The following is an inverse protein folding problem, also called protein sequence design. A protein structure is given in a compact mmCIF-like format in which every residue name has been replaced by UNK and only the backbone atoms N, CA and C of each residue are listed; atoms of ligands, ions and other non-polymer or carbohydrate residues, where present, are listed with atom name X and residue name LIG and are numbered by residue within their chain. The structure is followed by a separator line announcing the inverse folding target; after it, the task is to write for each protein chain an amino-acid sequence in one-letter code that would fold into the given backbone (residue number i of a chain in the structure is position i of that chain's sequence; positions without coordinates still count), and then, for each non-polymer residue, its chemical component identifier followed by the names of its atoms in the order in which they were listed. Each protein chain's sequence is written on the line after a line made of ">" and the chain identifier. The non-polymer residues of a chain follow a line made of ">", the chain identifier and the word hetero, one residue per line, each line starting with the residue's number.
data_IF_888275029797
#
_entry.id   IF_888275029797
#
_cell.length_a   1.000
_cell.length_b   1.000
_cell.length_c   1.000
_cell.angle_alpha   90.00
_cell.angle_beta   90.00
_cell.angle_gamma   90.00
#
_symmetry.space_group_name_H-M   'P 1'
#
loop_
_entity.id
_entity.type
_entity.pdbx_description
1 polymer ?
#
# COMPACT_ATOMS: atom_id res chain seq x y z
N UNK A 1 -7.24 35.27 6.46
CA UNK A 1 -6.87 33.96 5.87
C UNK A 1 -6.28 32.34 6.26
N UNK A 2 -5.32 32.52 7.04
CA UNK A 2 -4.98 31.22 8.03
C UNK A 2 -5.96 30.14 8.40
N UNK A 3 -6.69 30.97 9.08
CA UNK A 3 -8.09 30.05 9.55
C UNK A 3 -8.76 29.60 8.67
N UNK A 4 -9.47 30.08 7.37
CA UNK A 4 -9.96 29.76 6.71
C UNK A 4 -9.50 28.52 5.75
N UNK A 5 -7.88 28.28 5.25
CA UNK A 5 -7.93 27.74 4.63
C UNK A 5 -7.45 26.00 4.94
N UNK A 6 -7.43 26.84 6.71
CA UNK A 6 -6.98 25.82 7.78
C UNK A 6 -8.38 24.59 7.61
N UNK A 7 -9.60 25.36 7.77
CA UNK A 7 -11.23 24.68 8.00
C UNK A 7 -11.64 24.44 6.18
N UNK A 8 -11.42 24.63 5.28
CA UNK A 8 -11.33 24.72 3.52
C UNK A 8 -10.62 22.46 3.78
N UNK A 9 -9.19 22.86 4.09
CA UNK A 9 -8.37 21.76 4.33
C UNK A 9 -8.83 20.62 5.03
N UNK A 10 -9.45 21.04 6.17
CA UNK A 10 -10.12 20.15 7.70
C UNK A 10 -11.64 19.42 6.81
N UNK A 11 -12.26 20.42 6.46
CA UNK A 11 -13.79 19.71 5.48
C UNK A 11 -13.34 19.09 4.39
N UNK A 12 -12.35 19.26 3.39
CA UNK A 12 -11.83 18.11 2.08
C UNK A 12 -11.52 16.73 3.13
N UNK A 13 -10.76 16.89 3.90
CA UNK A 13 -10.15 15.68 4.52
C UNK A 13 -11.44 14.80 5.08
N UNK A 14 -12.11 15.97 5.78
CA UNK A 14 -13.19 14.75 6.46
C UNK A 14 -14.50 14.25 5.43
N UNK A 15 -14.50 14.79 4.14
CA UNK A 15 -15.31 14.46 2.99
C UNK A 15 -14.75 13.72 2.54
N UNK A 16 -13.24 13.10 2.78
CA UNK A 16 -12.60 11.96 2.22
C UNK A 16 -12.74 10.92 2.65
N UNK A 17 -12.56 11.53 3.92
CA UNK A 17 -12.80 10.34 5.15
C UNK A 17 -14.13 9.68 5.07
N UNK A 18 -15.13 10.39 5.24
CA UNK A 18 -15.88 9.87 5.07
C UNK A 18 -16.55 9.55 3.78
N UNK A 19 -16.02 9.53 2.22
CA UNK A 19 -16.37 9.03 1.00
C UNK A 19 -15.43 7.94 1.31
N UNK A 20 -14.35 7.85 2.13
CA UNK A 20 -13.80 6.58 1.82
C UNK A 20 -14.39 5.30 2.89
N UNK A 21 -15.09 5.71 4.44
CA UNK A 21 -15.36 5.43 5.05
C UNK A 21 -16.87 4.03 4.51
N UNK A 22 -17.60 5.12 3.41
CA UNK A 22 -18.58 4.28 2.71
C UNK A 22 -18.06 3.49 1.26
N UNK A 23 -17.09 3.59 0.61
CA UNK A 23 -16.51 2.89 -0.10
C UNK A 23 -16.18 1.60 -0.06
N UNK A 24 -15.53 1.81 1.51
CA UNK A 24 -14.79 0.28 2.53
C UNK A 24 -16.29 -0.53 2.43
N UNK A 25 -17.62 -0.01 2.64
CA UNK A 25 -18.71 -0.33 2.93
C UNK A 25 -19.64 -1.02 1.86
N UNK A 26 -19.18 -0.97 0.84
CA UNK A 26 -19.71 -1.36 -0.75
C UNK A 26 -18.81 -2.04 -1.12
N UNK A 27 -17.88 -2.30 -0.74
CA UNK A 27 -16.74 -3.42 -1.55
C UNK A 27 -16.85 -4.98 -0.75
N UNK A 28 -17.66 -5.16 -0.11
CA UNK A 28 -17.76 -6.24 0.31
C UNK A 28 -18.91 -7.65 -1.11
N UNK A 29 -19.63 -6.65 -1.75
CA UNK A 29 -20.27 -7.61 -2.80
C UNK A 29 -19.91 -7.45 -4.00
N UNK A 30 -19.36 -8.49 -4.79
CA UNK A 30 -18.96 -8.22 -5.96
C UNK A 30 -18.65 -9.35 -6.95
N UNK A 31 -19.11 -10.99 -7.30
CA UNK A 31 -19.00 -11.20 -7.77
C UNK A 31 -18.26 -11.95 -9.28
N UNK A 32 -18.47 -13.31 -9.73
CA UNK A 32 -17.85 -14.73 -9.57
C UNK A 32 -18.44 -14.83 -10.89
N UNK A 33 -17.43 -15.82 -11.61
CA UNK A 33 -17.63 -15.82 -13.42
C UNK A 33 -16.76 -17.80 -13.23
N UNK A 34 -17.22 -18.35 -14.35
CA UNK A 34 -16.81 -20.05 -14.76
C UNK A 34 -16.04 -19.78 -15.77
N UNK A 35 -15.23 -20.74 -15.53
CA UNK A 35 -14.55 -21.25 -16.94
C UNK A 35 -14.03 -22.84 -16.56
N UNK A 36 -14.27 -23.77 -17.28
CA UNK A 36 -14.00 -25.35 -17.55
C UNK A 36 -12.61 -26.25 -17.82
N UNK A 37 -12.44 -27.17 -17.32
CA UNK A 37 -11.65 -28.20 -17.24
C UNK A 37 -10.97 -28.88 -18.80
N UNK A 38 -9.39 -29.42 -19.14
CA UNK A 38 -9.35 -30.80 -18.33
C UNK A 38 -7.90 -31.57 -17.98
N UNK A 39 -7.72 -32.57 -17.43
CA UNK A 39 -7.26 -33.57 -16.69
C UNK A 39 -5.69 -33.62 -17.15
N UNK A 40 -4.68 -34.17 -16.10
CA UNK A 40 -3.68 -35.20 -15.92
C UNK A 40 -2.51 -35.20 -16.57
N UNK A 41 -1.45 -35.29 -15.62
CA UNK A 41 -0.10 -36.28 -15.57
C UNK A 41 0.62 -36.58 -14.36
N UNK A 42 1.18 -37.68 -13.82
CA UNK A 42 1.48 -37.68 -13.07
C UNK A 42 2.53 -37.04 -11.69
N UNK A 43 2.65 -37.09 -10.98
CA UNK A 43 3.04 -36.47 -9.75
C UNK A 43 4.26 -36.81 -9.03
N UNK A 44 5.16 -35.89 -9.21
CA UNK A 44 6.60 -36.30 -8.50
C UNK A 44 6.62 -35.29 -7.60
N UNK A 45 7.49 -35.62 -6.66
CA UNK A 45 7.93 -34.62 -5.26
C UNK A 45 7.71 -33.22 -5.20
N UNK A 46 7.71 -32.72 -6.16
CA UNK A 46 8.44 -30.74 -6.34
C UNK A 46 7.63 -30.05 -6.80
N UNK A 47 6.18 -31.01 -7.57
CA UNK A 47 5.27 -29.82 -8.45
C UNK A 47 3.52 -29.41 -7.35
N UNK A 48 3.20 -28.69 -8.34
CA UNK A 48 2.29 -28.02 -7.19
C UNK A 48 1.02 -29.14 -7.81
N UNK A 49 0.55 -29.53 -6.92
CA UNK A 49 -0.41 -30.38 -7.12
C UNK A 49 -2.01 -30.06 -7.87
N UNK A 50 -1.90 -28.85 -8.14
CA UNK A 50 -2.91 -28.64 -8.84
C UNK A 50 -2.67 -28.01 -10.13
N UNK A 51 -1.61 -27.21 -10.36
CA UNK A 51 -1.26 -26.04 -11.89
C UNK A 51 -0.17 -27.64 -12.41
N UNK A 52 0.24 -28.38 -11.86
CA UNK A 52 1.73 -29.42 -12.02
C UNK A 52 3.21 -28.72 -12.35
N UNK A 53 3.25 -27.28 -12.19
CA UNK A 53 4.36 -26.73 -12.35
C UNK A 53 5.55 -26.44 -11.08
N UNK A 54 6.20 -25.84 -10.77
CA UNK A 54 7.31 -25.40 -10.16
C UNK A 54 6.07 -24.84 -9.15
N UNK A 55 6.30 -24.62 -7.61
CA UNK A 55 5.45 -23.65 -7.18
C UNK A 55 5.76 -22.44 -6.43
N UNK A 56 5.01 -21.56 -7.23
CA UNK A 56 5.35 -19.88 -6.90
C UNK A 56 4.38 -19.84 -5.25
N UNK A 57 5.43 -19.55 -4.54
CA UNK A 57 5.08 -19.17 -3.05
C UNK A 57 4.43 -20.60 -2.71
N UNK A 58 5.47 -21.66 -2.28
CA UNK A 58 4.64 -23.14 -1.99
C UNK A 58 3.96 -23.05 -0.86
N UNK A 59 2.64 -23.75 -0.87
CA UNK A 59 1.98 -23.71 0.83
C UNK A 59 2.34 -25.22 0.85
N UNK A 60 2.68 -25.80 1.87
CA UNK A 60 2.69 -26.81 2.35
C UNK A 60 1.80 -27.33 3.63
N UNK A 61 1.26 -27.72 3.06
CA UNK A 61 -0.23 -28.57 3.77
C UNK A 61 0.12 -29.84 5.02
N UNK A 62 -0.65 -29.82 6.16
CA UNK A 62 -0.39 -30.74 7.47
C UNK A 62 -0.37 -32.04 6.49
N UNK A 63 -1.14 -32.77 5.56
CA UNK A 63 -1.45 -33.59 4.68
C UNK A 63 -0.02 -34.07 3.99
N UNK A 64 1.26 -33.32 4.09
CA UNK A 64 2.60 -33.21 3.21
C UNK A 64 2.50 -32.64 1.53
N UNK A 65 0.73 -32.56 1.04
CA UNK A 65 1.07 -31.83 -0.22
C UNK A 65 1.00 -30.40 -0.26
N UNK A 66 1.61 -30.15 -1.14
CA UNK A 66 2.19 -28.70 -1.72
C UNK A 66 1.54 -28.25 -3.05
N UNK A 67 1.73 -26.43 -2.87
CA UNK A 67 0.42 -26.21 -4.34
C UNK A 67 0.83 -24.61 -4.20
N UNK A 68 0.72 -24.17 -4.84
CA UNK A 68 0.76 -22.36 -4.93
C UNK A 68 -0.24 -21.90 -4.36
N UNK A 69 0.23 -20.81 -3.66
CA UNK A 69 -0.46 -20.08 -2.61
C UNK A 69 -1.92 -19.87 -3.98
N UNK A 70 -1.58 -19.10 -4.95
CA UNK A 70 -2.90 -18.79 -6.03
C UNK A 70 -3.79 -20.05 -6.32
N UNK A 71 -2.94 -21.16 -6.67
CA UNK A 71 -3.92 -22.18 -7.18
C UNK A 71 -5.07 -22.75 -5.94
N UNK A 72 -4.07 -22.46 -4.88
CA UNK A 72 -5.19 -23.49 -3.53
C UNK A 72 -6.07 -22.39 -3.29
N UNK A 73 -5.74 -20.96 -3.16
CA UNK A 73 -6.40 -19.87 -2.91
C UNK A 73 -8.30 -20.02 -4.06
N UNK A 74 -7.67 -19.92 -5.33
CA UNK A 74 -8.40 -19.99 -6.46
C UNK A 74 -9.23 -21.50 -5.98
N UNK A 75 -8.94 -22.68 -5.99
CA UNK A 75 -9.59 -24.04 -5.47
C UNK A 75 -10.34 -24.12 -4.61
N UNK A 76 -10.56 -22.89 -3.75
CA UNK A 76 -11.22 -22.38 -2.19
C UNK A 76 -12.47 -21.90 -3.32
N UNK A 77 -12.09 -21.13 -3.79
CA UNK A 77 -13.32 -19.67 -4.67
C UNK A 77 -13.84 -20.56 -5.43
N UNK A 78 -13.25 -21.66 -6.03
CA UNK A 78 -14.39 -22.34 -7.21
C UNK A 78 -14.74 -23.72 -6.63
N UNK A 79 -14.34 -24.31 -5.72
CA UNK A 79 -15.11 -25.66 -5.79
C UNK A 79 -16.03 -25.72 -4.01
N UNK A 80 -16.00 -23.75 -3.59
CA UNK A 80 -16.37 -23.93 -2.40
C UNK A 80 -17.66 -23.76 -1.95
N UNK A 81 -18.65 -23.77 -3.17
CA UNK A 81 -20.37 -23.64 -2.97
C UNK A 81 -21.04 -24.78 -1.92
N UNK A 82 -20.06 -25.86 -1.42
CA UNK A 82 -20.04 -26.91 -0.66
C UNK A 82 -19.04 -26.39 0.65
N UNK A 83 -19.39 -25.67 1.18
CA UNK A 83 -18.57 -25.17 2.62
C UNK A 83 -17.35 -25.82 3.07
N UNK A 84 -17.62 -27.73 3.12
CA UNK A 84 -16.62 -28.28 3.71
C UNK A 84 -15.67 -28.66 2.44
N UNK A 85 -15.64 -28.40 1.83
CA UNK A 85 -14.68 -28.58 0.29
C UNK A 85 -13.53 -27.13 0.82
N UNK A 86 -13.93 -26.36 0.89
CA UNK A 86 -13.34 -24.99 1.15
C UNK A 86 -11.37 -25.13 2.07
N UNK A 87 -11.99 -26.07 3.00
CA UNK A 87 -11.15 -26.40 3.97
C UNK A 87 -10.48 -27.86 3.93
N UNK A 88 -10.83 -28.81 2.18
CA UNK A 88 -10.18 -30.06 2.54
C UNK A 88 -9.25 -30.07 1.09
N UNK A 89 -7.72 -30.48 1.50
CA UNK A 89 -6.95 -31.01 0.55
C UNK A 89 -7.42 -31.28 -0.80
N UNK A 90 -6.77 -30.29 -1.92
CA UNK A 90 -7.47 -30.78 -3.60
C UNK A 90 -7.08 -32.53 -3.08
N UNK A 91 -5.96 -32.79 -3.25
CA UNK A 91 -5.46 -34.47 -3.73
C UNK A 91 -6.19 -35.30 -2.62
N UNK A 92 -5.26 -35.35 -1.19
CA UNK A 92 -6.30 -36.03 -0.38
C UNK A 92 -7.26 -36.29 0.57
N UNK A 93 -8.06 -34.83 0.34
CA UNK A 93 -9.08 -34.49 0.79
C UNK A 93 -9.00 -34.17 2.55
N UNK A 94 -7.85 -34.33 3.35
CA UNK A 94 -7.86 -34.13 4.83
C UNK A 94 -7.70 -32.38 4.89
N UNK A 95 -8.19 -32.11 6.11
CA UNK A 95 -8.47 -30.84 6.93
C UNK A 95 -7.58 -29.81 6.24
N UNK A 96 -7.92 -28.92 6.03
CA UNK A 96 -6.82 -27.86 5.87
C UNK A 96 -7.02 -26.45 6.63
N UNK A 97 -6.05 -26.00 7.53
CA UNK A 97 -6.08 -24.45 8.00
C UNK A 97 -6.71 -24.04 7.21
N UNK A 98 -7.32 -22.77 7.82
CA UNK A 98 -7.70 -21.40 7.59
C UNK A 98 -6.40 -20.68 6.99
N UNK A 99 -6.48 -19.95 5.95
CA UNK A 99 -5.69 -19.02 5.31
C UNK A 99 -5.51 -17.53 6.44
N UNK A 100 -4.54 -17.23 5.92
CA UNK A 100 -4.48 -15.94 6.80
C UNK A 100 -5.31 -14.46 6.60
N UNK A 101 -5.45 -14.83 5.26
CA UNK A 101 -6.43 -13.87 4.78
C UNK A 101 -8.23 -14.16 5.47
N UNK A 102 -8.42 -15.50 5.60
CA UNK A 102 -9.70 -15.82 6.39
C UNK A 102 -9.46 -15.28 8.05
N UNK A 103 -8.39 -15.59 8.85
CA UNK A 103 -8.09 -15.42 9.63
C UNK A 103 -8.07 -14.00 10.24
N UNK A 104 -7.02 -12.72 9.33
CA UNK A 104 -7.04 -11.71 9.29
C UNK A 104 -8.27 -10.72 9.06
N UNK A 105 -9.38 -11.59 7.90
CA UNK A 105 -10.37 -10.80 8.19
C UNK A 105 -11.74 -10.99 9.30
N UNK A 106 -11.68 -12.45 9.83
CA UNK A 106 -12.31 -12.55 10.99
C UNK A 106 -11.63 -11.57 11.99
N UNK A 107 -10.54 -11.30 12.80
CA UNK A 107 -9.95 -10.85 13.48
C UNK A 107 -10.51 -9.18 13.31
N UNK A 108 -10.24 -8.60 12.34
CA UNK A 108 -10.35 -7.15 11.59
C UNK A 108 -11.61 -6.92 12.12
N UNK A 109 -13.02 -8.06 11.50
CA UNK A 109 -14.18 -7.52 11.81
C UNK A 109 -14.66 -7.32 12.96
N UNK A 110 -14.29 -8.95 13.93
CA UNK A 110 -14.03 -8.30 15.51
C UNK A 110 -13.70 -7.22 16.46
N UNK A 111 -12.49 -6.46 15.67
CA UNK A 111 -11.58 -5.58 16.21
C UNK A 111 -12.84 -4.72 15.94
N UNK A 112 -13.04 -4.40 14.56
CA UNK A 112 -14.26 -2.95 13.78
C UNK A 112 -15.73 -2.96 15.07
N UNK A 113 -16.44 -4.48 15.34
CA UNK A 113 -17.41 -4.79 16.36
C UNK A 113 -17.00 -4.40 17.54
N UNK A 114 -16.02 -4.37 18.45
CA UNK A 114 -15.69 -3.83 19.38
C UNK A 114 -15.88 -2.84 19.62
N UNK A 115 -14.65 -2.30 18.78
CA UNK A 115 -15.33 -0.71 18.66
C UNK A 115 -16.39 0.48 18.65
N UNK A 116 -17.15 -0.43 18.13
CA UNK A 116 -18.94 -0.44 17.67
C UNK A 116 -19.42 -0.19 19.05
N UNK A 117 -18.86 -1.23 19.62
CA UNK A 117 -19.62 -1.40 21.13
C UNK A 117 -19.22 -0.41 22.33
N UNK A 118 -17.91 -0.22 21.88
CA UNK A 118 -17.26 0.73 23.14
C UNK A 118 -17.35 2.13 22.85
N UNK A 119 -17.74 2.45 21.56
CA UNK A 119 -18.97 3.47 21.87
C UNK A 119 -20.51 4.01 21.40
N UNK A 120 -20.93 2.61 21.86
CA UNK A 120 -22.43 2.25 22.18
C UNK A 120 -22.90 2.47 20.96
N UNK A 121 -22.50 2.62 19.49
CA UNK A 121 -23.48 1.88 18.14
C UNK A 121 -23.61 1.13 17.94
N UNK A 122 -24.32 -0.02 18.91
CA UNK A 122 -25.17 -0.95 18.50
C UNK A 122 -25.94 -1.30 18.28
N UNK A 123 -26.81 -0.23 17.94
CA UNK A 123 -28.33 0.16 16.99
C UNK A 123 -28.15 0.51 15.61
N UNK A 124 -26.59 0.85 15.22
CA UNK A 124 -26.81 0.70 13.95
C UNK A 124 -26.69 0.36 12.90
N UNK A 125 -27.55 0.45 11.18
CA UNK A 125 -27.36 -0.41 10.18
C UNK A 125 -26.06 -1.09 10.08
N UNK A 126 -24.95 -0.40 10.13
CA UNK A 126 -23.61 -0.65 10.28
C UNK A 126 -23.12 -1.46 11.21
N UNK A 127 -23.29 -1.15 12.66
CA UNK A 127 -23.71 -2.39 13.25
C UNK A 127 -24.04 -3.95 13.16
N UNK A 128 -25.15 -3.71 12.29
CA UNK A 128 -26.08 -5.30 11.75
C UNK A 128 -25.11 -5.48 11.04
N UNK A 129 -24.53 -5.02 9.99
CA UNK A 129 -24.32 -5.66 8.56
C UNK A 129 -22.08 -6.03 9.56
N UNK A 130 -21.95 -5.12 10.70
CA UNK A 130 -20.47 -5.97 10.78
C UNK A 130 -20.64 -7.13 11.38
N UNK A 131 -22.27 -7.56 12.31
CA UNK A 131 -22.20 -9.16 12.97
C UNK A 131 -22.55 -10.02 11.59
N UNK A 132 -23.41 -9.82 10.44
CA UNK A 132 -23.42 -10.49 9.56
C UNK A 132 -21.85 -10.83 9.00
N UNK A 133 -21.21 -9.14 8.43
CA UNK A 133 -19.88 -9.81 8.23
C UNK A 133 -18.75 -11.13 9.13
N UNK A 134 -19.39 -10.86 10.28
CA UNK A 134 -18.66 -11.94 11.35
C UNK A 134 -19.27 -12.95 11.46
N UNK A 135 -20.85 -13.37 11.52
CA UNK A 135 -20.82 -14.93 10.66
C UNK A 135 -20.46 -15.17 9.75
N UNK A 136 -20.50 -14.64 8.25
CA UNK A 136 -19.70 -15.66 7.28
C UNK A 136 -18.31 -15.68 7.75
N UNK A 137 -17.49 -14.84 8.06
CA UNK A 137 -16.03 -14.88 8.09
C UNK A 137 -15.77 -16.29 9.51
N UNK A 138 -16.88 -16.27 10.01
CA UNK A 138 -16.52 -17.34 11.24
C UNK A 138 -17.13 -19.12 10.74
N UNK A 139 -17.49 -18.95 9.38
CA UNK A 139 -18.53 -19.89 8.82
C UNK A 139 -17.29 -20.16 7.72
N UNK A 140 -16.38 -19.08 7.15
CA UNK A 140 -15.15 -19.23 6.22
C UNK A 140 -14.19 -19.81 7.50
N UNK A 141 -13.66 -19.13 8.11
CA UNK A 141 -12.70 -19.68 8.97
C UNK A 141 -13.24 -21.37 9.54
N UNK A 142 -14.12 -21.70 9.49
CA UNK A 142 -14.87 -22.75 10.97
C UNK A 142 -14.68 -23.17 11.95
N UNK A 143 -16.18 -23.95 12.19
CA UNK A 143 -16.34 -23.81 14.03
C UNK A 143 -15.01 -24.69 14.54
N UNK A 144 -14.05 -25.65 14.01
CA UNK A 144 -13.23 -26.25 14.79
C UNK A 144 -12.05 -25.77 14.54
N UNK A 145 -11.93 -24.35 13.74
CA UNK A 145 -10.63 -23.36 14.31
C UNK A 145 -10.45 -23.30 15.62
N UNK A 146 -8.90 -23.26 15.98
CA UNK A 146 -8.80 -23.28 17.77
C UNK A 146 -8.45 -22.05 17.95
N UNK A 147 -8.65 -20.78 16.93
CA UNK A 147 -8.22 -19.35 17.28
C UNK A 147 -6.84 -19.09 16.95
N UNK A 148 -5.86 -20.14 16.51
CA UNK A 148 -4.38 -19.70 16.21
C UNK A 148 -3.76 -20.45 15.23
N UNK A 149 -4.22 -21.76 14.75
CA UNK A 149 -3.86 -22.55 13.54
C UNK A 149 -4.15 -21.56 12.30
N UNK A 150 -3.32 -20.89 11.57
CA UNK A 150 -2.58 -20.63 9.96
C UNK A 150 -2.29 -21.36 9.33
N UNK A 151 -3.04 -21.57 7.81
CA UNK A 151 -2.05 -22.19 6.95
C UNK A 151 -0.98 -21.35 6.29
N UNK A 152 0.21 -21.67 6.52
CA UNK A 152 1.03 -21.09 6.21
C UNK A 152 1.66 -19.75 6.87
N UNK A 153 2.84 -20.49 8.14
CA UNK A 153 3.45 -19.33 8.56
C UNK A 153 4.39 -20.21 8.94
N UNK A 154 5.94 -19.79 8.60
CA UNK A 154 7.16 -19.70 8.73
C UNK A 154 7.82 -17.89 8.82
N UNK A 155 6.93 -17.12 8.69
CA UNK A 155 7.37 -15.87 8.82
C UNK A 155 7.00 -15.08 9.94
N UNK A 156 8.00 -14.18 10.37
CA UNK A 156 7.06 -13.79 11.61
C UNK A 156 5.82 -12.58 11.22
N UNK A 157 5.49 -12.44 12.95
CA UNK A 157 4.22 -11.80 12.81
C UNK A 157 4.46 -10.41 12.09
N UNK A 158 3.56 -9.50 11.34
CA UNK A 158 4.24 -8.54 10.99
C UNK A 158 4.07 -7.75 11.75
N UNK A 159 4.60 -6.28 11.27
CA UNK A 159 4.61 -5.58 12.22
C UNK A 159 3.86 -4.28 12.16
N UNK A 160 3.07 -4.12 13.63
CA UNK A 160 1.62 -2.88 13.24
C UNK A 160 2.05 -1.96 13.67
N UNK A 161 2.28 -1.04 12.45
CA UNK A 161 2.13 0.69 12.37
C UNK A 161 1.29 0.92 13.37
N UNK A 162 1.62 2.41 14.57
CA UNK A 162 1.07 3.17 15.09
C UNK A 162 0.17 4.38 14.68
N UNK A 163 -1.53 4.48 15.23
CA UNK A 163 -2.28 5.04 14.92
C UNK A 163 -1.12 6.49 14.26
N UNK A 164 -0.39 7.06 14.48
CA UNK A 164 0.06 8.27 14.18
C UNK A 164 0.80 8.16 12.85
N UNK A 165 1.42 6.76 12.78
CA UNK A 165 2.07 6.50 11.68
C UNK A 165 0.90 6.11 10.36
N UNK A 166 0.14 5.60 10.59
CA UNK A 166 -1.15 5.38 10.10
C UNK A 166 -1.82 6.86 9.46
N UNK A 167 -1.77 7.80 10.42
CA UNK A 167 -2.24 8.87 9.95
C UNK A 167 -1.65 10.04 9.14
N UNK A 168 -0.03 9.95 9.48
CA UNK A 168 1.13 10.42 8.44
C UNK A 168 1.08 9.83 7.38
N UNK A 169 0.83 8.83 7.16
CA UNK A 169 0.30 8.31 5.57
C UNK A 169 -0.78 8.54 4.93
N UNK A 170 -2.10 8.53 5.84
CA UNK A 170 -3.19 9.39 5.06
C UNK A 170 -2.94 10.76 4.61
N UNK A 171 -1.99 11.64 5.21
CA UNK A 171 -2.01 12.82 5.13
C UNK A 171 -0.78 12.94 4.30
N UNK A 172 0.22 12.03 3.79
CA UNK A 172 1.25 12.38 2.99
C UNK A 172 2.66 12.82 3.10
N UNK A 173 2.58 12.80 4.96
CA UNK A 173 3.65 12.89 5.53
C UNK A 173 4.84 12.13 5.66
N UNK A 174 5.72 11.91 4.41
CA UNK A 174 6.73 10.67 3.99
C UNK A 174 7.56 11.42 4.85
N UNK A 175 8.18 12.43 5.90
CA UNK A 175 8.87 12.84 6.22
C UNK A 175 8.87 11.55 7.84
N UNK A 176 7.59 11.83 8.33
CA UNK A 176 7.46 11.02 9.12
C UNK A 176 7.24 9.32 9.18
N UNK A 177 6.96 9.21 8.22
CA UNK A 177 6.71 7.40 7.43
C UNK A 177 8.41 7.24 7.54
N UNK A 178 8.93 7.99 6.59
CA UNK A 178 10.27 7.78 6.47
C UNK A 178 11.43 7.51 7.60
N UNK A 179 10.86 8.39 8.51
CA UNK A 179 11.83 8.50 9.93
C UNK A 179 11.60 7.43 10.35
N UNK A 180 10.72 6.65 10.78
CA UNK A 180 9.91 5.50 11.24
C UNK A 180 10.50 4.00 10.88
N UNK A 181 10.23 4.11 9.36
CA UNK A 181 10.84 2.78 8.94
C UNK A 181 12.36 2.92 9.01
N UNK A 182 12.70 3.90 8.76
CA UNK A 182 14.77 3.54 8.37
C UNK A 182 14.93 3.72 10.57
N UNK A 183 14.38 3.98 11.23
CA UNK A 183 14.78 3.92 12.78
C UNK A 183 15.09 2.83 13.60
N UNK A 184 14.38 1.37 12.74
CA UNK A 184 14.58 0.15 13.22
C UNK A 184 14.75 -0.37 12.13
N UNK A 185 16.04 -1.14 11.55
CA UNK A 185 16.44 -2.08 10.57
C UNK A 185 16.04 -3.28 10.85
N UNK A 186 15.85 -3.60 12.13
CA UNK A 186 15.56 -5.07 12.44
C UNK A 186 14.42 -5.39 12.04
N UNK A 187 13.15 -4.41 11.79
CA UNK A 187 11.81 -4.93 11.86
C UNK A 187 11.42 -4.22 10.46
N UNK A 188 10.58 -5.75 9.33
CA UNK A 188 10.23 -5.29 8.64
C UNK A 188 9.01 -3.93 8.39
N UNK A 189 9.32 -3.08 8.80
CA UNK A 189 8.82 -1.71 8.95
C UNK A 189 7.68 -1.03 7.58
N UNK A 190 8.42 -1.13 6.33
CA UNK A 190 7.75 -0.80 5.12
C UNK A 190 6.82 -1.58 4.74
N UNK A 191 6.56 -3.11 5.59
CA UNK A 191 5.44 -4.00 5.04
C UNK A 191 4.60 -4.10 6.33
N UNK A 192 4.99 -3.13 7.08
CA UNK A 192 3.93 -3.01 8.25
C UNK A 192 2.47 -2.57 8.23
N UNK A 193 1.71 -3.50 8.98
CA UNK A 193 0.12 -3.12 8.61
C UNK A 193 -0.65 -2.33 9.70
N UNK A 194 -1.44 -1.57 9.74
CA UNK A 194 -2.74 -0.92 10.21
C UNK A 194 -2.92 -1.81 11.53
N UNK A 195 -3.64 -0.96 12.46
CA UNK A 195 -4.59 -1.57 13.25
C UNK A 195 -5.48 -2.73 12.99
N UNK A 196 -6.09 -4.09 13.34
CA UNK A 196 -7.08 -4.51 13.39
C UNK A 196 -7.89 -3.69 12.56
N UNK A 197 -8.19 -2.64 13.85
CA UNK A 197 -9.47 -1.91 13.91
C UNK A 197 -9.13 -1.23 12.38
N UNK A 198 -8.31 -0.68 11.65
CA UNK A 198 -8.42 -0.37 10.28
C UNK A 198 -7.80 -1.02 9.26
N UNK A 199 -8.17 -2.62 9.27
CA UNK A 199 -8.40 -3.80 8.43
C UNK A 199 -6.77 -4.30 8.32
N UNK A 200 -6.29 -4.19 8.83
CA UNK A 200 -4.78 -4.61 8.82
C UNK A 200 -4.32 -3.97 7.29
N UNK A 201 -4.19 -3.08 6.79
CA UNK A 201 -4.06 -2.18 5.76
C UNK A 201 -2.29 -2.24 5.47
N UNK A 202 -1.98 -2.96 4.64
CA UNK A 202 -0.29 -2.82 4.59
C UNK A 202 0.25 -1.35 4.27
N UNK A 203 1.29 -0.97 4.44
CA UNK A 203 1.49 0.71 4.19
C UNK A 203 1.42 1.08 2.99
N UNK A 204 1.29 0.48 1.84
CA UNK A 204 1.15 0.73 0.37
C UNK A 204 -0.38 0.82 0.05
N UNK A 205 -0.63 -0.37 0.51
CA UNK A 205 -2.54 -0.05 0.89
C UNK A 205 -2.81 1.00 1.04
N UNK A 206 -2.69 1.15 1.95
CA UNK A 206 -2.68 2.82 2.87
C UNK A 206 -2.43 3.91 1.97
N UNK A 207 -1.63 4.14 1.81
CA UNK A 207 -0.88 4.92 0.76
C UNK A 207 -1.56 4.81 -0.27
N UNK A 208 -2.24 4.33 -1.04
CA UNK A 208 -2.75 3.84 -2.49
C UNK A 208 -4.27 4.55 -2.23
N UNK A 209 -4.76 4.19 -0.82
CA UNK A 209 -6.33 4.52 -0.97
C UNK A 209 -5.86 5.76 -0.89
N UNK A 210 -5.44 6.83 -0.15
CA UNK A 210 -5.44 7.81 0.09
C UNK A 210 -5.00 9.37 -0.61
N UNK A 211 -4.47 8.66 -1.93
CA UNK A 211 -3.65 9.03 -3.16
C UNK A 211 -2.38 9.69 -2.71
N UNK A 212 -1.54 8.93 -2.23
CA UNK A 212 -0.43 9.73 -2.01
C UNK A 212 1.04 8.72 -2.98
N UNK A 213 0.87 9.42 -4.20
CA UNK A 213 1.99 8.85 -5.14
C UNK A 213 3.44 8.66 -4.87
N UNK A 214 3.36 10.03 -4.23
CA UNK A 214 5.02 10.24 -4.01
C UNK A 214 5.38 9.36 -2.98
N UNK A 215 4.36 9.03 -1.94
CA UNK A 215 4.85 8.07 -0.56
C UNK A 215 4.67 6.45 -1.06
N UNK A 216 3.54 6.36 -2.06
CA UNK A 216 3.75 5.11 -3.01
C UNK A 216 5.35 4.66 -3.06
N UNK A 217 6.10 5.40 -4.14
CA UNK A 217 7.02 5.19 -4.96
C UNK A 217 8.16 5.09 -3.96
N UNK A 218 8.12 5.80 -2.88
CA UNK A 218 8.75 6.11 -1.92
C UNK A 218 9.10 4.26 -1.11
N UNK A 219 7.59 4.23 -0.57
CA UNK A 219 7.81 2.94 -0.06
C UNK A 219 8.13 1.45 -0.89
N UNK A 220 7.77 1.47 -2.14
CA UNK A 220 8.32 0.45 -2.90
C UNK A 220 9.61 1.01 -2.83
N UNK A 221 9.83 1.83 -3.29
CA UNK A 221 11.80 2.13 -3.47
C UNK A 221 12.66 1.57 -2.18
N UNK A 222 11.46 1.28 -0.68
CA UNK A 222 12.05 1.12 0.55
C UNK A 222 11.80 -0.78 0.49
N UNK A 223 10.94 -1.31 -0.51
CA UNK A 223 10.76 -2.46 -0.55
C UNK A 223 9.84 -3.17 -0.15
N UNK A 224 8.80 -1.77 0.49
CA UNK A 224 7.25 -2.38 -0.25
C UNK A 224 6.43 -3.42 -0.81
N UNK A 225 6.21 -4.57 -0.54
CA UNK A 225 5.48 -5.49 -1.11
C UNK A 225 4.08 -4.96 -2.21
N UNK A 226 4.71 -4.89 -3.28
CA UNK A 226 3.55 -4.53 -4.42
C UNK A 226 1.95 -5.58 -4.08
N UNK A 227 2.56 -7.12 -4.03
CA UNK A 227 0.87 -7.84 -3.70
C UNK A 227 1.02 -8.03 -2.25
N UNK A 228 1.29 -7.41 -1.51
CA UNK A 228 0.79 -7.07 -0.16
C UNK A 228 -0.55 -7.31 -0.29
N UNK A 229 -1.41 -8.32 0.96
CA UNK A 229 -3.18 -8.14 1.01
C UNK A 229 -3.34 -7.82 2.20
N UNK A 230 -4.88 -6.76 2.34
CA UNK A 230 -4.64 -6.51 3.42
C UNK A 230 -6.01 -7.54 3.80
N UNK A 231 -6.63 -7.25 4.89
CA UNK A 231 -7.54 -8.37 5.92
C UNK A 231 -8.45 -9.18 4.88
N UNK A 232 -9.05 -8.12 3.99
CA UNK A 232 -9.91 -8.81 3.18
C UNK A 232 -9.31 -9.03 1.67
N UNK A 233 -7.84 -9.69 1.57
CA UNK A 233 -7.63 -10.14 0.76
C UNK A 233 -6.81 -9.20 -0.85
N UNK A 234 -6.93 -8.22 -0.14
CA UNK A 234 -6.72 -6.75 -1.96
C UNK A 234 -5.52 -6.45 -1.40
N UNK A 235 -4.89 -6.37 -2.85
CA UNK A 235 -4.04 -5.97 -3.07
C UNK A 235 -3.91 -4.45 -2.96
N UNK A 236 -2.91 -3.24 -3.40
CA UNK A 236 -2.95 -1.43 -3.44
C UNK A 236 -3.70 -1.68 -4.74
N UNK A 237 -2.97 -2.71 -5.72
CA UNK A 237 -3.61 -2.74 -7.09
C UNK A 237 -5.38 -2.84 -7.33
N UNK A 238 -5.60 -4.05 -6.43
CA UNK A 238 -7.25 -4.11 -6.55
C UNK A 238 -7.97 -2.92 -5.57
N UNK A 239 -7.48 -2.08 -4.74
CA UNK A 239 -7.97 -1.87 -4.27
C UNK A 239 -8.20 0.02 -5.31
N UNK A 240 -6.88 0.09 -6.32
CA UNK A 240 -7.15 0.77 -7.15
C UNK A 240 -8.33 0.61 -8.29
N UNK A 241 -8.36 -0.47 -8.67
CA UNK A 241 -9.44 -0.85 -9.85
C UNK A 241 -10.64 -1.06 -9.18
N UNK A 242 -11.27 -0.69 -8.27
CA UNK A 242 -12.44 -0.95 -7.45
C UNK A 242 -13.74 0.19 -8.04
N UNK A 243 -14.31 -0.32 -8.51
CA UNK A 243 -16.04 0.07 -9.01
C UNK A 243 -15.99 1.59 -8.54
N UNK A 244 -16.27 1.41 -6.91
CA UNK A 244 -16.81 3.06 -5.72
C UNK A 244 -15.47 3.73 -6.66
N UNK A 245 -13.72 3.30 -5.80
CA UNK A 245 -12.46 4.02 -6.11
C UNK A 245 -12.33 4.57 -7.97
N UNK A 246 -12.81 4.11 -8.65
CA UNK A 246 -13.21 4.54 -10.25
C UNK A 246 -14.33 5.51 -10.62
N UNK A 247 -14.95 5.41 -9.67
CA UNK A 247 -16.39 6.45 -10.09
C UNK A 247 -16.33 7.61 -9.04
N UNK A 248 -15.77 7.98 -7.62
CA UNK A 248 -16.11 8.61 -7.40
C UNK A 248 -14.94 9.29 -6.74
N UNK A 249 -14.15 9.67 -7.01
CA UNK A 249 -12.76 10.17 -6.92
C UNK A 249 -12.21 10.76 -8.68
N UNK A 250 -11.78 12.24 -8.45
CA UNK A 250 -10.95 12.97 -9.17
C UNK A 250 -9.69 13.02 -9.01
N UNK A 251 -8.81 11.81 -8.95
CA UNK A 251 -7.40 11.82 -8.34
C UNK A 251 -7.05 11.26 -9.33
N UNK A 252 -5.15 11.14 -9.72
CA UNK A 252 -4.86 10.37 -10.67
C UNK A 252 -4.74 9.19 -10.93
N UNK A 253 -5.86 8.35 -10.61
CA UNK A 253 -6.07 7.03 -10.50
C UNK A 253 -4.65 6.34 -11.47
N UNK A 254 -5.09 7.23 -13.09
CA UNK A 254 -4.13 6.38 -13.89
C UNK A 254 -2.31 6.14 -13.87
N UNK A 255 -1.66 7.24 -12.88
CA UNK A 255 -0.58 7.48 -12.51
C UNK A 255 -0.44 6.59 -11.45
N UNK A 256 -1.16 6.00 -10.55
CA UNK A 256 -1.23 5.14 -9.61
C UNK A 256 -1.31 3.64 -9.91
N UNK A 257 -1.84 3.27 -11.03
CA UNK A 257 -2.22 1.98 -11.22
C UNK A 257 -0.99 1.82 -12.33
N UNK A 258 -0.24 2.66 -12.80
CA UNK A 258 0.70 2.69 -13.77
C UNK A 258 1.46 2.34 -12.89
N UNK A 259 2.03 3.20 -11.67
CA UNK A 259 3.28 3.15 -10.44
C UNK A 259 3.15 1.59 -10.23
N UNK A 260 1.97 0.99 -9.59
CA UNK A 260 1.61 -0.39 -9.15
C UNK A 260 2.08 -1.60 -10.19
N UNK A 261 1.49 -1.45 -11.66
CA UNK A 261 1.86 -1.95 -12.80
C UNK A 261 3.63 -2.26 -13.01
N UNK A 262 4.25 -1.13 -13.06
CA UNK A 262 5.30 -1.03 -13.24
C UNK A 262 6.67 -1.90 -12.32
N UNK A 263 5.77 -2.07 -10.90
CA UNK A 263 6.54 -2.82 -9.69
C UNK A 263 5.90 -3.73 -9.83
N UNK A 264 5.43 -4.21 -10.77
CA UNK A 264 5.49 -5.85 -11.18
C UNK A 264 3.89 -6.71 -9.95
N UNK A 265 2.86 -5.39 -9.65
CA UNK A 265 1.54 -5.45 -9.29
C UNK A 265 1.05 -7.14 -10.20
N UNK A 266 0.66 -7.86 -9.34
CA UNK A 266 -0.65 -8.85 -9.97
C UNK A 266 -1.84 -8.19 -10.41
N UNK A 267 -2.19 -8.33 -11.13
CA UNK A 267 -3.59 -8.27 -12.06
C UNK A 267 -4.67 -9.32 -12.59
N UNK A 268 -5.87 -9.54 -11.80
CA UNK A 268 -7.22 -9.96 -12.11
C UNK A 268 -7.64 -8.97 -13.41
N UNK A 269 -6.75 -8.87 -14.92
CA UNK A 269 -7.08 -7.86 -15.44
C UNK A 269 -8.42 -7.30 -16.13
N UNK A 270 -9.41 -8.67 -16.32
CA UNK A 270 -10.28 -9.12 -17.11
C UNK A 270 -11.06 -7.54 -16.50
N UNK A 271 -11.92 -8.10 -14.74
CA UNK A 271 -12.52 -7.63 -14.24
C UNK A 271 -11.89 -6.07 -14.24
N UNK A 272 -10.71 -5.65 -13.68
CA UNK A 272 -10.41 -4.70 -13.69
C UNK A 272 -10.59 -3.51 -15.18
N UNK A 273 -10.05 -4.47 -16.15
CA UNK A 273 -10.79 -3.52 -17.32
C UNK A 273 -12.17 -3.23 -17.38
N UNK A 274 -12.96 -4.47 -17.23
CA UNK A 274 -14.20 -4.09 -17.28
C UNK A 274 -14.59 -2.98 -16.51
N UNK A 275 -14.43 -3.05 -15.23
CA UNK A 275 -14.67 -1.94 -14.78
C UNK A 275 -14.76 -0.67 -14.99
N UNK A 276 -12.95 -0.40 -15.36
CA UNK A 276 -12.91 0.76 -15.99
C UNK A 276 -13.49 1.13 -17.58
N UNK A 277 -14.21 0.22 -17.77
CA UNK A 277 -15.25 0.87 -19.03
C UNK A 277 -16.58 1.42 -18.53
N UNK A 278 -16.80 0.64 -17.63
CA UNK A 278 -17.69 0.58 -16.88
C UNK A 278 -17.88 1.97 -16.17
N UNK A 279 -16.72 2.42 -15.88
CA UNK A 279 -16.64 3.69 -15.44
C UNK A 279 -16.24 5.20 -16.11
N UNK A 280 -16.14 4.62 -17.30
CA UNK A 280 -15.91 5.55 -18.44
C UNK A 280 -14.49 6.09 -19.07
N UNK A 281 -13.20 5.03 -18.10
CA UNK A 281 -11.85 5.32 -17.72
C UNK A 281 -11.04 4.41 -19.22
N UNK A 282 -11.72 4.80 -20.32
CA UNK A 282 -11.47 3.98 -21.51
C UNK A 282 -9.38 3.75 -21.91
N UNK A 283 -9.15 4.94 -21.87
CA UNK A 283 -7.79 5.17 -21.50
C UNK A 283 -6.93 3.59 -20.91
N UNK A 284 -7.65 3.91 -19.53
CA UNK A 284 -7.20 2.51 -18.74
C UNK A 284 -7.34 1.34 -18.74
N UNK A 285 -8.90 1.20 -19.24
CA UNK A 285 -9.06 0.12 -19.90
C UNK A 285 -8.62 -0.57 -20.60
N UNK A 286 -8.24 -0.17 -21.68
CA UNK A 286 -7.27 -0.55 -23.08
C UNK A 286 -5.80 -0.89 -22.54
N UNK A 287 -5.22 0.15 -21.53
CA UNK A 287 -4.39 -0.17 -20.69
C UNK A 287 -4.01 -1.36 -20.11
N UNK A 288 -5.00 -1.73 -19.68
CA UNK A 288 -5.22 -2.92 -18.14
C UNK A 288 -5.89 -4.41 -19.54
N UNK A 289 -6.21 -4.37 -20.29
CA UNK A 289 -6.55 -5.52 -21.14
C UNK A 289 -5.18 -5.84 -22.08
N UNK A 290 -4.22 -4.73 -22.09
CA UNK A 290 -3.43 -5.16 -23.15
C UNK A 290 -2.25 -6.28 -22.10
N UNK A 291 -1.40 -6.96 -22.40
CA UNK A 291 -0.13 -7.81 -21.96
C UNK A 291 0.79 -7.46 -20.59
N UNK A 292 1.31 -6.12 -21.75
CA UNK A 292 2.53 -5.36 -21.07
C UNK A 292 1.88 -3.93 -20.87
N UNK A 293 0.93 -3.27 -20.99
CA UNK A 293 0.17 -2.25 -20.59
C UNK A 293 0.38 -1.75 -19.14
N UNK A 294 1.16 -0.27 -19.02
CA UNK A 294 1.77 -0.07 -17.59
C UNK A 294 2.83 -1.03 -17.41
N UNK A 295 3.46 -1.63 -17.69
CA UNK A 295 4.29 -2.34 -17.08
C UNK A 295 6.17 -2.04 -17.86
N UNK A 296 6.76 -2.32 -16.52
CA UNK A 296 7.92 -2.00 -17.28
C UNK A 296 8.57 -3.01 -17.84
N UNK A 297 9.31 -2.79 -19.12
CA UNK A 297 9.96 -4.08 -19.87
C UNK A 297 11.50 -4.03 -20.29
N UNK A 298 12.04 -4.68 -20.53
CA UNK A 298 13.04 -5.14 -21.47
C UNK A 298 13.11 -5.12 -22.78
N UNK A 299 13.53 -4.19 -23.59
CA UNK A 299 13.73 -4.46 -25.53
C UNK A 299 14.46 -5.21 -25.43
N UNK A 300 14.36 -6.18 -26.34
CA UNK A 300 14.81 -7.71 -26.49
C UNK A 300 14.86 -7.51 -28.15
N UNK A 301 16.40 -8.53 -28.52
CA UNK A 301 16.23 -8.79 -30.23
C UNK A 301 15.64 -7.31 -31.24
N UNK A 302 15.62 -6.12 -31.21
CA UNK A 302 15.83 -5.34 -32.27
C UNK A 302 15.99 -5.02 -33.29
N UNK A 303 15.39 -5.62 -34.58
CA UNK A 303 15.96 -6.16 -35.83
C UNK A 303 16.28 -4.78 -36.05
N UNK A 304 15.47 -3.82 -36.35
CA UNK A 304 15.71 -2.67 -36.90
C UNK A 304 16.92 -1.45 -36.48
N UNK A 305 16.94 -1.69 -34.51
CA UNK A 305 17.85 -0.84 -33.97
C UNK A 305 18.39 -1.39 -32.96
N UNK A 306 19.59 -2.24 -33.49
CA UNK A 306 20.55 -3.08 -32.13
C UNK A 306 20.85 -2.63 -31.11
N UNK A 307 21.38 -1.45 -30.88
CA UNK A 307 21.59 -0.24 -29.45
C UNK A 307 20.31 0.02 -28.87
N UNK A 308 19.36 -0.65 -29.51
CA UNK A 308 18.17 -0.60 -28.04
C UNK A 308 18.12 -2.03 -27.58
N UNK A 309 18.70 -3.01 -27.16
CA UNK A 309 19.13 -4.02 -27.00
C UNK A 309 19.36 -3.73 -25.42
N UNK A 310 18.74 -4.75 -24.32
CA UNK A 310 18.36 -4.71 -22.81
C UNK A 310 18.18 -3.04 -22.46
N UNK A 311 17.90 -2.23 -23.13
CA UNK A 311 17.25 -0.86 -22.72
C UNK A 311 16.18 -0.82 -22.43
N UNK A 312 15.60 -0.44 -21.19
CA UNK A 312 14.83 -0.68 -20.47
C UNK A 312 13.42 0.89 -21.14
N UNK A 313 12.14 0.17 -20.55
CA UNK A 313 11.01 0.82 -21.01
C UNK A 313 9.68 0.94 -20.36
N UNK A 314 8.64 1.55 -20.47
CA UNK A 314 7.52 1.78 -20.05
C UNK A 314 6.79 1.33 -21.04
N UNK A 315 5.47 0.38 -21.51
CA UNK A 315 4.72 0.21 -21.88
C UNK A 315 3.55 1.07 -22.18
N UNK A 316 3.59 2.43 -22.43
CA UNK A 316 2.68 3.21 -22.00
C UNK A 316 0.97 3.07 -22.80
N UNK A 317 0.93 2.75 -24.11
CA UNK A 317 -0.20 2.32 -24.89
C UNK A 317 -0.10 1.20 -25.73
N UNK A 318 -1.48 0.40 -25.78
CA UNK A 318 -1.08 -0.86 -26.84
C UNK A 318 -2.42 -0.10 -28.08
N UNK A 319 -1.41 -0.25 -29.57
CA UNK A 319 -1.87 0.09 -30.41
C UNK A 319 -2.80 -1.40 -31.25
N UNK A 320 -4.38 -1.57 -30.63
CA UNK A 320 -4.21 -3.18 -31.39
C UNK A 320 -4.63 -2.98 -32.96
N UNK A 321 -4.66 -1.90 -33.67
CA UNK A 321 -4.11 -1.79 -35.34
C UNK A 321 -3.35 -2.41 -36.09
N UNK A 322 -1.85 -2.26 -34.98
CA UNK A 322 -1.02 -2.95 -36.05
C UNK A 322 0.25 -3.83 -34.82
N UNK A 323 -1.02 -4.53 -33.48
CA UNK A 323 -0.17 -5.09 -32.91
C UNK A 323 1.42 -4.55 -32.37
N UNK A 324 1.07 -3.50 -31.87
CA UNK A 324 2.71 -2.77 -31.37
C UNK A 324 2.12 -1.65 -30.22
N UNK A 325 3.25 -1.95 -29.65
CA UNK A 325 2.89 -0.89 -27.85
C UNK A 325 3.87 0.60 -28.43
N UNK A 326 3.24 1.64 -28.28
CA UNK A 326 4.00 2.30 -28.08
C UNK A 326 5.03 2.61 -26.50
N UNK A 327 6.08 2.80 -26.20
CA UNK A 327 6.93 2.71 -25.11
C UNK A 327 7.43 3.88 -25.01
N UNK A 328 7.89 4.35 -23.53
CA UNK A 328 8.85 5.16 -23.52
C UNK A 328 10.30 4.71 -22.58
N UNK A 329 11.14 4.81 -23.21
CA UNK A 329 12.56 4.95 -22.38
C UNK A 329 12.55 5.62 -22.16
N UNK A 330 13.38 4.42 -20.35
CA UNK A 330 13.91 4.89 -18.98
C UNK A 330 14.88 5.70 -19.16
N UNK A 331 15.22 6.93 -19.51
CA UNK A 331 16.51 7.89 -20.02
C UNK A 331 16.04 9.32 -19.86
N UNK A 332 17.15 9.98 -19.30
CA UNK A 332 16.48 11.15 -19.33
C UNK A 332 15.78 12.23 -20.40
N UNK A 333 16.18 11.73 -21.54
CA UNK A 333 15.41 12.08 -23.02
C UNK A 333 13.69 11.73 -22.91
N UNK A 334 13.55 10.22 -22.31
CA UNK A 334 11.49 9.72 -22.15
C UNK A 334 11.63 9.79 -23.68
N UNK A 335 12.42 9.12 -24.38
CA UNK A 335 12.01 9.10 -25.78
C UNK A 335 11.11 7.75 -26.15
N UNK A 336 10.03 7.98 -26.59
CA UNK A 336 9.03 7.38 -27.21
C UNK A 336 8.79 6.26 -28.79
N UNK A 337 8.85 5.23 -28.36
CA UNK A 337 9.10 4.29 -29.43
C UNK A 337 7.97 3.80 -29.68
N UNK A 338 7.72 2.73 -30.90
CA UNK A 338 6.83 1.90 -31.24
C UNK A 338 7.03 0.90 -31.97
N UNK A 339 7.12 -0.30 -30.78
CA UNK A 339 7.88 -1.91 -30.95
C UNK A 339 6.57 -3.05 -30.54
N UNK A 340 7.14 -3.99 -31.70
CA UNK A 340 6.25 -5.35 -31.62
C UNK A 340 6.23 -5.86 -30.38
N UNK A 341 5.34 -6.73 -29.76
CA UNK A 341 5.28 -7.45 -28.52
C UNK A 341 6.44 -8.47 -27.99
N UNK A 342 6.48 -8.59 -29.71
CA UNK A 342 8.12 -9.61 -29.64
C UNK A 342 9.23 -9.24 -29.13
N UNK A 343 9.37 -7.45 -29.49
CA UNK A 343 10.29 -6.87 -28.78
C UNK A 343 10.76 -6.90 -27.23
N UNK A 344 9.25 -6.89 -26.47
CA UNK A 344 9.48 -6.72 -25.21
C UNK A 344 8.89 -7.72 -24.22
N UNK A 345 10.00 -7.90 -23.18
CA UNK A 345 10.19 -8.54 -22.17
C UNK A 345 9.88 -8.42 -20.70
N UNK A 346 8.86 -8.85 -20.04
CA UNK A 346 8.69 -7.73 -18.59
C UNK A 346 9.62 -8.05 -17.96
N UNK A 347 10.25 -7.40 -17.08
CA UNK A 347 10.94 -6.76 -15.81
C UNK A 347 10.28 -6.12 -15.05
N UNK A 348 9.81 -5.95 -14.13
CA UNK A 348 9.28 -5.07 -13.19
C UNK A 348 10.73 -4.41 -12.33
N UNK A 349 9.93 -3.26 -11.95
CA UNK A 349 11.04 -2.62 -10.90
C UNK A 349 11.01 -2.89 -9.91
N UNK A 350 12.00 -3.44 -9.30
CA UNK A 350 12.54 -3.90 -7.83
C UNK A 350 13.15 -2.68 -6.95
N UNK A 351 13.86 -2.46 -6.10
CA UNK A 351 14.36 -1.64 -5.14
C UNK A 351 15.93 -1.63 -5.60
N UNK A 352 16.08 -2.39 -6.26
CA UNK A 352 17.51 -2.36 -6.64
C UNK A 352 17.68 -2.23 -8.29
N UNK A 353 16.55 -2.04 -8.91
CA UNK A 353 15.94 -1.98 -10.32
C UNK A 353 15.02 -1.13 -10.75
N UNK A 354 15.56 -0.26 -10.18
CA UNK A 354 13.96 1.01 -9.88
C UNK A 354 13.49 2.02 -11.23
N UNK A 355 15.32 1.93 -11.85
CA UNK A 355 14.69 3.00 -13.29
C UNK A 355 15.01 4.13 -12.67
N UNK A 356 14.82 5.04 -11.57
CA UNK A 356 14.35 6.11 -11.38
C UNK A 356 14.92 6.28 -10.01
N UNK A 357 14.99 7.03 -9.41
CA UNK A 357 14.95 7.24 -7.94
C UNK A 357 14.46 8.32 -7.14
N UNK A 358 13.97 8.26 -6.13
CA UNK A 358 13.20 9.32 -5.50
C UNK A 358 13.68 10.03 -4.12
N UNK A 359 13.91 10.60 -3.86
CA UNK A 359 14.56 11.01 -2.75
C UNK A 359 14.14 11.89 -1.78
N UNK A 360 13.64 11.69 -0.84
CA UNK A 360 12.91 12.75 0.15
C UNK A 360 14.29 13.56 0.75
N UNK A 361 14.33 14.72 0.78
CA UNK A 361 15.10 15.81 1.49
C UNK A 361 14.74 17.05 1.96
N UNK A 362 15.23 17.29 3.28
CA UNK A 362 14.54 18.78 3.80
C UNK A 362 13.03 19.07 3.24
N UNK A 363 12.06 18.10 3.60
CA UNK A 363 10.36 18.42 3.07
C UNK A 363 10.18 18.32 1.98
N UNK A 364 11.20 17.99 0.92
CA UNK A 364 11.21 18.23 -0.12
C UNK A 364 11.32 16.67 -0.99
N UNK A 365 10.75 16.53 -2.37
CA UNK A 365 11.08 15.15 -3.23
C UNK A 365 11.84 15.94 -3.92
N UNK A 366 13.06 15.03 -4.63
CA UNK A 366 14.13 15.07 -5.52
C UNK A 366 13.50 13.75 -6.48
N UNK A 367 13.49 13.85 -7.69
CA UNK A 367 13.39 12.81 -8.73
C UNK A 367 14.97 12.47 -9.44
N UNK A 368 15.90 12.00 -9.38
CA UNK A 368 16.57 11.63 -10.15
C UNK A 368 16.32 10.17 -11.25
N UNK A 369 16.65 11.08 -12.62
CA UNK A 369 16.72 10.25 -13.72
C UNK A 369 17.68 10.33 -14.51
N UNK A 370 17.97 9.05 -15.08
CA UNK A 370 19.53 8.49 -15.44
C UNK A 370 19.15 8.46 -17.15
N UNK A 371 20.42 8.43 -17.50
CA UNK A 371 20.78 7.89 -18.87
C UNK A 371 21.02 6.75 -19.19
N UNK A 372 20.93 6.13 -18.33
CA UNK A 372 20.88 4.15 -18.57
C UNK A 372 20.42 3.68 -17.10
N UNK A 373 20.05 2.37 -17.41
CA UNK A 373 19.99 1.92 -16.15
C UNK A 373 20.78 1.16 -15.67
N UNK A 374 22.15 1.67 -15.84
CA UNK A 374 23.38 0.73 -14.97
C UNK A 374 23.36 1.74 -14.57
N UNK A 375 23.46 3.16 -14.52
CA UNK A 375 23.84 4.06 -13.71
C UNK A 375 22.70 4.60 -12.80
N UNK A 376 21.11 3.67 -13.06
CA UNK A 376 20.29 3.91 -11.47
C UNK A 376 20.64 2.87 -10.79
N UNK A 377 21.24 1.41 -10.99
CA UNK A 377 21.31 0.40 -10.16
C UNK A 377 22.56 0.86 -9.55
N UNK A 378 24.01 1.48 -9.89
CA UNK A 378 24.61 1.97 -9.68
C UNK A 378 24.98 2.90 -8.43
N UNK A 379 23.76 4.16 -8.86
CA UNK A 379 23.37 5.01 -7.95
C UNK A 379 22.72 4.10 -6.47
N UNK A 380 21.65 3.32 -6.97
CA UNK A 380 21.14 2.61 -6.10
C UNK A 380 22.05 1.80 -4.86
N UNK A 381 23.53 1.45 -5.48
CA UNK A 381 24.11 0.38 -4.66
C UNK A 381 25.04 1.50 -3.84
N UNK A 382 25.66 2.49 -4.37
CA UNK A 382 26.63 3.77 -3.63
C UNK A 382 25.38 4.05 -2.40
N UNK A 383 24.13 4.07 -2.61
CA UNK A 383 23.24 4.47 -1.38
C UNK A 383 23.57 3.41 -0.17
N UNK A 384 23.50 2.15 -0.77
CA UNK A 384 22.91 1.26 0.43
C UNK A 384 24.53 0.98 0.77
N UNK A 385 25.36 1.40 -0.03
CA UNK A 385 27.12 0.47 0.72
C UNK A 385 27.20 2.05 1.64
N UNK A 386 27.00 3.22 1.56
CA UNK A 386 27.23 4.86 2.48
C UNK A 386 26.57 4.05 3.75
N UNK A 387 25.54 3.16 3.85
CA UNK A 387 24.81 2.92 5.67
C UNK A 387 25.92 1.84 6.48
N UNK A 388 27.00 2.13 5.84
CA UNK A 388 28.05 1.36 6.71
C UNK A 388 28.95 2.68 6.87
N UNK A 389 28.76 3.57 6.14
CA UNK A 389 30.11 4.90 6.38
C UNK A 389 29.34 6.00 6.63
N UNK A 390 28.06 6.42 7.39
CA UNK A 390 27.58 7.41 7.48
C UNK A 390 28.30 7.65 9.24
N UNK A 391 29.12 8.84 9.12
CA UNK A 391 29.49 9.34 9.94
C UNK A 391 28.46 9.40 11.31
N UNK A 392 28.05 9.67 12.45
CA UNK A 392 26.95 9.50 13.50
C UNK A 392 26.62 11.12 13.06
N UNK A 393 25.47 11.84 13.14
CA UNK A 393 24.89 12.79 12.73
C UNK A 393 25.38 13.49 14.40
N UNK A 394 26.76 13.77 14.97
CA UNK A 394 27.00 14.85 15.96
C UNK A 394 26.15 15.69 16.71
N UNK A 395 25.09 15.84 17.64
CA UNK A 395 24.48 17.09 18.27
C UNK A 395 25.58 18.56 17.94
N UNK A 396 27.11 18.35 17.66
CA UNK A 396 27.24 19.69 17.42
C UNK A 396 27.02 19.80 15.58
N UNK A 397 27.14 18.83 14.81
CA UNK A 397 26.76 18.82 13.26
C UNK A 397 24.86 19.78 13.20
N UNK A 398 24.26 19.28 14.04
CA UNK A 398 22.73 19.65 14.05
C UNK A 398 23.05 21.21 14.73
N UNK A 399 23.15 21.30 16.15
CA UNK A 399 24.00 22.81 16.28
C UNK A 399 24.76 23.72 15.58
N UNK A 400 25.54 23.06 14.83
CA UNK A 400 26.57 23.90 13.53
C UNK A 400 25.07 24.67 12.73
N UNK A 401 24.58 23.99 12.21
CA UNK A 401 23.44 23.96 11.37
C UNK A 401 21.62 25.36 11.73
N UNK A 402 21.59 24.85 12.95
CA UNK A 402 21.11 25.70 13.78
C UNK A 402 21.77 27.58 13.82
N UNK A 403 23.03 27.15 14.16
CA UNK A 403 23.18 28.66 14.43
C UNK A 403 23.47 29.32 12.80
N UNK A 404 24.17 28.51 12.19
CA UNK A 404 23.93 29.19 10.96
C UNK A 404 22.97 29.75 10.39
N UNK A 405 22.01 28.94 10.64
CA UNK A 405 19.80 29.36 10.44
C UNK A 405 19.75 30.73 11.37
N UNK A 406 20.48 30.76 13.06
CA UNK A 406 19.99 32.00 12.78
C UNK A 406 20.80 33.08 12.70
N UNK A 407 21.74 33.09 11.88
CA UNK A 407 22.40 33.83 11.59
C UNK A 407 22.16 34.84 10.41
N UNK A 408 22.31 33.69 9.49
CA UNK A 408 20.73 34.08 8.18
C UNK A 408 19.73 34.69 8.79
N UNK A 409 18.88 34.30 9.63
CA UNK A 409 17.80 35.11 10.00
C UNK A 409 17.77 36.26 10.24
N UNK A 410 18.98 36.54 11.31
CA UNK A 410 19.62 37.25 11.76
C UNK A 410 20.04 39.26 10.64
N UNK A 411 20.76 38.17 9.66
CA UNK A 411 20.93 39.18 8.36
C UNK A 411 19.70 39.67 7.36
N UNK A 412 18.69 39.26 7.81
CA UNK A 412 17.31 39.07 7.33
C UNK A 412 16.53 39.49 7.45
N UNK A 413 17.10 40.76 8.85
CA UNK A 413 16.08 41.33 9.87
C UNK A 413 14.98 40.88 10.34
N UNK A 414 14.76 39.54 10.52
CA UNK A 414 13.52 39.31 11.00
C UNK A 414 13.20 38.97 12.65
N UNK A 415 14.08 39.99 13.18
CA UNK A 415 13.98 39.46 14.66
C UNK A 415 12.70 41.07 14.89
N UNK A 416 11.72 40.28 14.94
CA UNK A 416 10.56 40.93 15.89
C UNK A 416 9.79 39.55 16.30
N UNK A 417 10.13 39.33 17.52
CA UNK A 417 8.93 39.05 18.32
C UNK A 417 9.44 38.64 19.90
N UNK A 418 8.82 38.95 20.93
CA UNK A 418 9.66 38.98 21.82
C UNK A 418 9.54 37.49 22.94
N UNK A 419 10.76 37.34 23.09
CA UNK A 419 10.95 35.84 24.00
C UNK A 419 10.63 36.70 25.95
N UNK A 420 9.96 35.77 26.52
CA UNK A 420 9.56 36.42 27.53
C UNK A 420 10.73 36.06 28.63
N UNK A 421 10.74 37.48 29.35
CA UNK A 421 11.86 37.71 30.33
C UNK A 421 12.27 36.36 31.15
N UNK A 422 13.04 36.11 31.56
CA UNK A 422 13.25 35.32 32.57
C UNK A 422 13.34 36.20 33.86
N UNK A 423 13.29 35.14 35.16
CA UNK A 423 14.38 35.93 36.41
C UNK A 423 13.72 36.48 37.64
N UNK A 424 13.08 35.30 38.79
CA UNK A 424 12.83 36.45 40.43
C UNK A 424 12.92 35.20 40.96
N UNK A 425 13.44 34.25 41.69
CA UNK A 425 12.90 33.43 42.43
C UNK A 425 12.59 34.18 43.37
N UNK A 426 12.03 34.34 44.42
CA UNK A 426 11.65 34.79 46.27
C UNK A 426 9.92 34.06 46.46
N UNK A 427 10.10 32.80 47.93
CA UNK A 427 8.72 32.06 48.11
C UNK A 427 8.01 33.28 48.98
N UNK A 428 6.84 32.77 48.93
CA UNK A 428 6.37 32.25 50.27
C UNK A 428 4.60 32.18 50.44
N UNK A 429 4.77 31.16 50.82
CA UNK A 429 3.27 30.42 51.72
C UNK A 429 1.96 30.92 51.28
N UNK A 430 0.74 30.15 50.26
CA UNK A 430 -0.43 30.38 50.34
C UNK A 430 -1.01 29.04 51.77
N UNK A 431 -1.50 30.37 52.56
CA UNK A 431 -3.23 29.79 53.58
C UNK A 431 -4.19 30.22 53.18
N UNK A 432 -4.62 29.82 52.49
CA UNK A 432 -6.34 29.64 52.35
C UNK A 432 -6.71 30.80 53.79
N UNK A 433 -7.47 31.38 53.17
CA UNK A 433 -9.18 31.71 54.04
C UNK A 433 -10.44 32.43 53.42
N UNK A 434 -11.31 31.52 53.77
CA UNK A 434 -12.33 32.03 52.91
C UNK A 434 -13.46 33.72 53.35
N UNK A 435 -14.30 33.91 52.38
CA UNK A 435 -15.62 34.53 53.19
C UNK A 435 -15.69 35.93 52.94
N UNK A 436 -17.11 36.49 52.14
CA UNK A 436 -18.21 36.58 52.38
C UNK A 436 -18.48 38.27 52.06
N UNK A 437 -19.64 38.35 50.85
CA UNK A 437 -20.43 39.38 51.08
C UNK A 437 -20.33 40.94 51.43
N UNK A 438 -21.15 41.43 50.16
CA UNK A 438 -21.83 42.74 50.22
C UNK A 438 -20.78 43.88 49.33
N UNK A 439 -21.43 44.30 48.73
CA UNK A 439 -23.00 44.75 48.08
C UNK A 439 -23.37 45.91 47.47
N UNK A 440 -24.07 46.03 46.78
CA UNK A 440 -24.85 47.20 46.32
C UNK A 440 -23.92 48.42 46.01
N UNK A 441 -24.82 48.83 44.78
CA UNK A 441 -24.66 51.00 44.06
C UNK A 441 -23.68 50.97 43.54
N UNK A 442 -23.79 52.20 43.00
CA UNK A 442 -25.14 52.24 41.41
C UNK A 442 -24.33 52.77 40.30
N UNK A 443 -25.04 52.94 39.35
CA UNK A 443 -25.63 53.84 38.26
C UNK A 443 -25.01 55.48 38.76
N UNK A 444 -24.36 55.89 37.59
CA UNK A 444 -24.59 56.04 35.90
C UNK A 444 -24.20 55.78 35.02
#
# INVERSE_FOLDING_TARGET
>A
MKSLTRNILKKRCLVREYQMAKALAAFVDGSRAKAEHPTTAAVTETTCGICLEEPKDPLNLPCGHSFCGGCLDEWRSRYGVKEEMRRKCPICRARIPPSKEMVSSLLSIRARKKRLEDKGETSSEYYHDVCQDIARAEEDVGADWDGVTVLGDSRKPPVVMPDYIHNAINRGDAKSVLRWINSNRTEDRVNAISSPEQMCLPALCAASMFDQLTLMSLLLQHGADVNARDSNGFTAFDIMTNEHMMSELDWDLSSCVRLLLSWGAGCSRENAASVARGCGKYELANLLESELGGRRCEIVNPSAQPELNGKTCVADEYLPDSNQYKVTLETKSKDVLVLCPDNLKRRDRTPRDCGYYIEFKNGRTIRHDFDSNEDCQAFVAALNNDGETQPAVTEESEAAAEQAAAELLAELGLDDYPAENSSGCKAKKAKKKKKKKGGKKKKN
#
